data_IF_494026376448
#
_entry.id   IF_494026376448
#
_cell.length_a   1.000
_cell.length_b   1.000
_cell.length_c   1.000
_cell.angle_alpha   90.00
_cell.angle_beta   90.00
_cell.angle_gamma   90.00
#
_symmetry.space_group_name_H-M   'P 1'
#
loop_
_entity.id
_entity.type
_entity.pdbx_description
1 polymer ?
#
# COMPACT_ATOMS: atom_id res chain seq x y z
N UNK A 1 5.80 -5.04 12.35
CA UNK A 1 5.57 -6.05 11.01
C UNK A 1 3.96 -5.77 11.39
N UNK A 2 3.45 -6.18 12.41
CA UNK A 2 2.00 -6.80 12.54
C UNK A 2 1.48 -5.31 11.98
N UNK A 3 1.96 -3.77 12.25
CA UNK A 3 1.04 -3.01 12.32
C UNK A 3 0.88 -2.98 10.24
N UNK A 4 2.27 -2.97 9.68
CA UNK A 4 2.52 -2.86 8.75
C UNK A 4 1.23 -4.18 7.74
N UNK A 5 1.35 -5.14 7.90
CA UNK A 5 0.35 -6.70 7.42
C UNK A 5 -1.18 -6.10 7.92
N UNK A 6 -1.62 -5.33 9.36
CA UNK A 6 -3.02 -4.97 9.11
C UNK A 6 -3.12 -3.59 8.16
N UNK A 7 -2.57 -2.66 8.12
CA UNK A 7 -2.87 -1.72 7.42
C UNK A 7 -2.58 -2.16 5.97
N UNK A 8 -1.75 -2.89 5.20
CA UNK A 8 -2.03 -3.06 3.70
C UNK A 8 -3.21 -4.00 3.95
N UNK A 9 -3.69 -5.15 4.96
CA UNK A 9 -5.29 -5.25 4.57
C UNK A 9 -6.70 -4.31 4.47
N UNK A 10 -6.41 -3.41 5.88
CA UNK A 10 -7.28 -2.41 5.41
C UNK A 10 -7.08 -1.80 4.06
N UNK A 11 -6.01 -1.29 3.36
CA UNK A 11 -6.51 -1.11 2.17
C UNK A 11 -6.72 -1.78 1.25
N UNK A 12 -6.37 -3.08 1.23
CA UNK A 12 -7.42 -4.00 0.35
C UNK A 12 -8.54 -4.27 0.22
N UNK A 13 -9.14 -4.25 1.70
CA UNK A 13 -10.33 -4.26 1.98
C UNK A 13 -11.09 -3.16 0.98
N UNK A 14 -10.52 -1.73 1.18
CA UNK A 14 -10.82 -0.46 0.57
C UNK A 14 -11.07 -0.59 -0.53
N UNK A 15 -10.19 -1.17 -1.22
CA UNK A 15 -9.88 -1.00 -2.99
C UNK A 15 -10.11 -2.51 -3.51
N UNK A 16 -10.44 -3.11 -3.00
CA UNK A 16 -10.69 -4.56 -3.71
C UNK A 16 -11.91 -4.49 -4.45
N UNK A 17 -13.08 -4.07 -4.00
CA UNK A 17 -14.39 -4.13 -4.46
C UNK A 17 -13.95 -3.09 -6.31
N UNK A 18 -13.47 -2.40 -6.49
CA UNK A 18 -12.66 -1.26 -7.50
C UNK A 18 -11.62 -2.19 -8.32
N UNK A 19 -11.06 -3.45 -7.82
CA UNK A 19 -9.79 -4.33 -8.94
C UNK A 19 -9.91 -4.53 -10.33
N UNK A 20 -11.86 -4.47 -10.66
CA UNK A 20 -11.88 -4.43 -11.86
C UNK A 20 -12.30 -3.18 -13.20
N UNK A 21 -12.56 -2.79 -11.78
CA UNK A 21 -13.16 -1.30 -12.23
C UNK A 21 -12.22 0.19 -12.71
N UNK A 22 -11.23 -0.07 -11.98
CA UNK A 22 -9.62 0.81 -11.95
C UNK A 22 -8.74 0.03 -12.07
N UNK A 23 -7.73 0.37 -12.73
CA UNK A 23 -6.92 -0.17 -13.18
C UNK A 23 -5.46 -0.08 -12.16
N UNK A 24 -5.40 1.21 -11.40
CA UNK A 24 -4.98 1.95 -10.42
C UNK A 24 -5.29 0.73 -9.20
N UNK A 25 -6.53 0.17 -8.63
CA UNK A 25 -7.08 -0.45 -7.98
C UNK A 25 -6.44 -1.88 -8.20
N UNK A 26 -6.92 -2.38 -9.16
CA UNK A 26 -5.35 -3.80 -9.52
C UNK A 26 -4.08 -3.70 -9.49
N UNK A 27 -3.34 -2.55 -9.84
CA UNK A 27 -1.98 -2.78 -9.71
C UNK A 27 -1.85 -2.34 -8.14
N UNK A 28 -2.38 -1.42 -7.32
CA UNK A 28 -2.22 -1.52 -5.83
C UNK A 28 -2.09 -2.60 -4.96
N UNK A 29 -3.53 -3.17 -5.31
CA UNK A 29 -3.41 -4.77 -4.67
C UNK A 29 -2.15 -6.05 -5.07
N UNK A 30 -1.58 -6.14 -6.07
CA UNK A 30 -1.03 -6.12 -6.74
C UNK A 30 0.18 -5.91 -5.83
N UNK A 31 1.07 -4.83 -5.94
CA UNK A 31 2.10 -4.35 -5.14
C UNK A 31 1.75 -4.35 -3.54
N UNK A 32 0.54 -4.42 -2.96
CA UNK A 32 0.23 -4.95 -1.56
C UNK A 32 0.62 -6.40 -1.06
N UNK A 33 -0.16 -7.39 -2.10
CA UNK A 33 0.50 -8.44 -2.41
C UNK A 33 2.15 -8.73 -2.14
N UNK A 34 2.48 -8.38 -3.43
CA UNK A 34 4.04 -8.80 -3.47
C UNK A 34 4.71 -7.78 -1.84
N UNK A 35 4.55 -6.69 -1.59
CA UNK A 35 5.06 -6.08 -0.07
C UNK A 35 4.49 -7.13 0.91
N UNK A 36 3.50 -7.71 0.85
CA UNK A 36 3.37 -8.58 2.17
C UNK A 36 4.26 -9.99 2.07
N UNK A 37 4.18 -10.65 1.10
CA UNK A 37 5.16 -11.57 1.01
C UNK A 37 6.62 -11.19 1.27
N UNK A 38 6.79 -10.08 0.63
CA UNK A 38 8.08 -9.50 0.78
C UNK A 38 8.58 -9.44 2.43
N UNK A 39 7.61 -8.94 3.29
CA UNK A 39 7.45 -8.41 4.56
C UNK A 39 7.42 -10.27 5.11
N UNK A 40 7.14 -10.90 5.34
CA UNK A 40 7.08 -12.59 5.50
C UNK A 40 8.23 -13.11 5.67
N UNK A 41 8.93 -12.52 4.45
CA UNK A 41 10.23 -13.08 4.37
C UNK A 41 11.43 -12.13 4.76
N UNK A 42 11.39 -10.82 5.61
CA UNK A 42 11.98 -10.04 5.31
C UNK A 42 12.95 -9.15 4.40
N UNK A 43 12.43 -9.42 3.12
CA UNK A 43 13.55 -9.08 1.97
C UNK A 43 13.06 -7.70 2.10
N UNK A 44 14.09 -6.98 2.50
CA UNK A 44 14.38 -5.66 2.83
C UNK A 44 14.81 -4.84 1.57
N UNK A 45 15.11 -5.48 0.34
CA UNK A 45 15.46 -4.91 -1.29
C UNK A 45 14.06 -5.12 -2.00
N UNK A 46 13.26 -5.66 -1.56
CA UNK A 46 11.87 -6.07 -2.03
C UNK A 46 10.70 -4.76 -1.56
N UNK A 47 11.14 -4.61 -0.21
CA UNK A 47 10.15 -3.84 0.85
C UNK A 47 10.24 -1.97 0.83
N UNK A 48 11.77 -2.09 -0.07
CA UNK A 48 12.48 -0.75 -0.43
C UNK A 48 12.11 -0.44 -1.90
N UNK A 49 11.63 -1.50 -3.23
CA UNK A 49 11.30 -1.31 -4.16
C UNK A 49 9.76 -1.38 -4.03
N UNK A 50 8.99 -1.80 -3.10
CA UNK A 50 7.55 -1.63 -3.45
C UNK A 50 7.17 -0.36 -2.47
N UNK A 51 7.87 0.25 -1.53
CA UNK A 51 7.72 1.60 -0.76
C UNK A 51 7.91 2.75 -2.22
N UNK A 52 8.64 2.72 -3.00
CA UNK A 52 8.77 3.75 -4.22
C UNK A 52 7.65 3.61 -5.44
N UNK A 53 6.76 1.98 -5.32
CA UNK A 53 5.78 1.46 -5.89
C UNK A 53 3.87 2.39 -5.65
N UNK A 54 4.53 2.10 -4.19
CA UNK A 54 3.40 2.75 -3.31
C UNK A 54 3.30 4.21 -3.51
N UNK A 55 4.63 4.73 -3.78
CA UNK A 55 4.33 6.26 -3.48
C UNK A 55 4.16 6.46 -5.10
N UNK A 56 4.39 6.15 -5.67
CA UNK A 56 3.99 6.40 -7.44
C UNK A 56 2.28 6.14 -7.77
N UNK A 57 1.87 5.54 -6.65
CA UNK A 57 0.24 5.20 -6.43
C UNK A 57 -0.44 6.16 -6.25
N UNK A 58 0.24 6.95 -4.41
CA UNK A 58 -0.32 7.41 -3.89
C UNK A 58 -0.56 8.91 -4.94
N UNK A 59 0.82 9.42 -5.19
CA UNK A 59 0.83 10.55 -6.61
C UNK A 59 -0.86 10.10 -7.65
N UNK A 60 -0.86 9.15 -8.03
CA UNK A 60 -1.94 8.86 -9.20
C UNK A 60 -3.42 9.29 -8.71
N UNK A 61 -3.47 8.63 -7.54
CA UNK A 61 -4.69 8.55 -6.40
C UNK A 61 -4.86 10.10 -6.08
N UNK A 62 -4.18 10.75 -5.79
CA UNK A 62 -4.13 12.22 -5.30
C UNK A 62 -4.96 12.85 -5.57
N UNK A 63 -5.10 13.20 -7.14
CA UNK A 63 -6.60 13.85 -7.62
C UNK A 63 -7.62 13.18 -6.85
N UNK A 64 -8.21 12.37 -6.66
CA UNK A 64 -9.15 11.18 -6.19
C UNK A 64 -9.34 11.62 -4.40
N UNK A 65 -8.48 12.42 -3.82
CA UNK A 65 -8.57 12.55 -2.35
C UNK A 65 -10.03 12.81 -1.76
N UNK A 66 -10.53 13.72 -2.79
CA UNK A 66 -11.84 14.30 -2.36
C UNK A 66 -13.33 12.68 -2.19
N UNK A 67 -12.89 11.80 -2.78
CA UNK A 67 -13.49 10.35 -2.52
C UNK A 67 -13.19 9.62 -1.55
N UNK A 68 -13.83 10.00 -0.51
CA UNK A 68 -14.11 9.57 1.01
C UNK A 68 -13.29 7.88 0.89
N UNK A 69 -13.55 7.20 -0.38
CA UNK A 69 -12.50 5.40 -0.07
C UNK A 69 -11.43 6.14 -0.39
N UNK A 70 -11.16 6.76 -1.70
CA UNK A 70 -9.52 7.09 -2.13
C UNK A 70 -9.09 7.98 -0.54
N UNK A 71 -9.40 8.60 0.02
CA UNK A 71 -8.84 9.19 1.34
C UNK A 71 -8.25 8.73 2.60
N UNK A 72 -9.12 7.88 2.60
CA UNK A 72 -9.29 6.42 3.73
C UNK A 72 -8.13 5.68 3.36
N UNK A 73 -8.00 5.08 1.99
CA UNK A 73 -7.06 4.21 1.64
C UNK A 73 -5.35 4.98 1.64
N UNK A 74 -5.85 6.32 0.97
CA UNK A 74 -4.28 7.40 1.69
C UNK A 74 -3.65 7.41 2.92
N UNK A 75 -4.88 7.19 4.08
CA UNK A 75 -4.70 7.28 5.29
C UNK A 75 -3.75 5.90 5.76
N UNK A 76 -4.01 5.15 5.26
CA UNK A 76 -3.61 3.56 5.31
C UNK A 76 -2.30 3.50 4.75
N UNK A 77 -2.07 3.73 3.53
CA UNK A 77 -0.58 3.79 2.95
C UNK A 77 0.17 4.66 3.47
N UNK A 78 -0.38 5.91 4.12
CA UNK A 78 0.66 7.15 5.17
C UNK A 78 1.45 6.27 6.26
N UNK A 79 0.29 5.25 6.93
CA UNK A 79 0.68 4.97 7.94
C UNK A 79 1.45 3.50 8.05
N UNK A 80 1.37 2.82 6.43
CA UNK A 80 1.97 1.63 5.89
C UNK A 80 3.32 2.06 5.78
N UNK A 81 3.69 3.36 5.04
CA UNK A 81 4.82 3.67 4.94
C UNK A 81 5.89 4.15 5.68
N UNK A 82 5.12 4.71 6.68
CA UNK A 82 5.93 5.22 8.34
C UNK A 82 6.52 3.60 8.51
N UNK A 83 5.76 2.62 8.18
CA UNK A 83 6.29 1.36 9.66
C UNK A 83 7.41 0.59 8.44
N UNK A 84 6.88 0.87 7.22
CA UNK A 84 8.40 0.11 5.98
C UNK A 84 9.53 1.12 6.46
N UNK A 85 9.41 2.23 6.04
CA UNK A 85 10.75 2.95 6.44
C UNK A 85 11.16 2.67 8.16
N UNK A 86 10.78 2.42 8.90
CA UNK A 86 10.51 2.01 10.61
C UNK A 86 11.91 0.42 10.42
N UNK A 87 11.42 -0.30 9.27
CA UNK A 87 12.10 -1.61 9.07
C UNK A 87 12.99 -1.72 8.52
N UNK A 88 12.97 -0.55 7.26
CA UNK A 88 14.29 -0.39 7.00
C UNK A 88 15.71 0.12 7.42
N UNK A 89 15.49 1.07 8.91
CA UNK A 89 16.38 1.89 9.38
C UNK A 89 16.27 1.12 10.60
N UNK A 90 15.88 0.13 10.90
CA UNK A 90 16.13 -1.10 12.25
C UNK A 90 17.31 -2.29 10.92
#
# INVERSE_FOLDING_TARGET
MDIALEEISRIEELIRPYQYQAYEAEKALKILSDLRESLNRMDKEKIADALKKLSDIESRAAPYRSFGIVERALQHAKKLKEELEKILEG
#
